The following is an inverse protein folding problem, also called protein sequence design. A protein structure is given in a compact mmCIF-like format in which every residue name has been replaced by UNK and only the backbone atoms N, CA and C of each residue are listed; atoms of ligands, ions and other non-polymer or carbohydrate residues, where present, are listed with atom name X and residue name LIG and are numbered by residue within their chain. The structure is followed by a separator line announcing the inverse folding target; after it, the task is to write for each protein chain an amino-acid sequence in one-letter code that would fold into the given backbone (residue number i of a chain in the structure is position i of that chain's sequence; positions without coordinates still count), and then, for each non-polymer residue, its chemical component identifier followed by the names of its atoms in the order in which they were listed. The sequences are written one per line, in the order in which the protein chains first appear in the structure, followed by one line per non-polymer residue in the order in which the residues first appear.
data_IF_381775222780
#
_entry.id   IF_381775222780
#
_cell.length_a   1.000
_cell.length_b   1.000
_cell.length_c   1.000
_cell.angle_alpha   90.00
_cell.angle_beta   90.00
_cell.angle_gamma   90.00
#
_symmetry.space_group_name_H-M   'P 1'
#
loop_
_entity.id
_entity.type
_entity.pdbx_description
1 polymer ?
#
# COMPACT_ATOMS: atom_id res chain seq x y z
N UNK A 1 1.65 7.63 16.37
CA UNK A 1 1.19 6.21 16.34
C UNK A 1 0.08 5.74 14.98
N UNK A 2 0.77 6.70 13.83
CA UNK A 2 0.29 6.80 12.34
C UNK A 2 1.85 6.29 11.15
N UNK A 3 2.72 5.96 11.75
CA UNK A 3 4.00 5.69 11.36
C UNK A 3 4.89 4.28 10.94
N UNK A 4 3.70 3.43 11.36
CA UNK A 4 4.34 1.99 10.89
C UNK A 4 4.23 1.75 9.12
N UNK A 5 4.80 2.24 8.32
CA UNK A 5 5.19 1.88 6.66
C UNK A 5 5.29 0.62 6.99
N UNK A 6 5.79 -0.57 8.16
CA UNK A 6 6.61 -1.31 7.74
C UNK A 6 4.95 -2.56 8.13
N UNK A 7 4.29 -2.09 9.07
CA UNK A 7 2.69 -2.90 9.23
C UNK A 7 1.89 -2.64 7.90
N UNK A 8 1.94 -1.39 7.19
CA UNK A 8 1.19 -1.15 6.23
C UNK A 8 1.69 -2.05 4.83
N UNK A 9 3.11 -2.18 5.05
CA UNK A 9 4.11 -2.79 3.76
C UNK A 9 3.84 -4.91 4.41
N UNK A 10 3.65 -5.15 5.31
CA UNK A 10 3.42 -6.47 5.63
C UNK A 10 2.19 -6.52 5.28
N UNK A 11 1.11 -6.20 5.68
CA UNK A 11 -0.43 -6.12 5.09
C UNK A 11 -0.24 -6.29 3.43
N UNK A 12 0.20 -5.23 2.82
CA UNK A 12 0.45 -5.31 1.49
C UNK A 12 1.14 -6.84 0.64
N UNK A 13 2.10 -7.35 1.12
CA UNK A 13 2.99 -8.38 0.91
C UNK A 13 2.28 -9.81 1.69
N UNK A 14 1.26 -9.88 2.64
CA UNK A 14 0.31 -10.62 3.02
C UNK A 14 -1.06 -10.82 1.98
N UNK A 15 -1.41 -9.77 0.78
CA UNK A 15 -2.15 -9.58 0.24
C UNK A 15 -3.59 -9.89 1.11
N UNK A 16 -3.68 -8.79 1.59
CA UNK A 16 -5.06 -9.16 2.48
C UNK A 16 -6.28 -8.08 2.14
N UNK A 17 -6.98 -8.56 1.19
CA UNK A 17 -8.04 -7.62 1.51
C UNK A 17 -8.69 -6.81 2.41
N UNK A 18 -8.73 -7.40 3.76
CA UNK A 18 -9.46 -7.02 4.58
C UNK A 18 -8.79 -5.36 4.64
N UNK A 19 -7.57 -5.21 4.07
CA UNK A 19 -6.97 -4.03 4.47
C UNK A 19 -7.54 -2.85 2.92
N UNK A 20 -8.20 -3.75 1.56
CA UNK A 20 -8.70 -3.31 0.82
C UNK A 20 -9.43 -1.91 1.08
N UNK A 21 -8.89 -0.40 0.70
CA UNK A 21 -10.18 0.69 1.38
C UNK A 21 -9.48 1.36 2.60
N UNK A 22 -8.08 0.71 3.42
CA UNK A 22 -8.27 1.58 4.32
C UNK A 22 -6.97 2.10 3.87
N UNK A 23 -6.45 2.07 2.70
CA UNK A 23 -4.95 3.12 1.89
C UNK A 23 -4.73 1.98 1.13
N UNK A 24 -4.17 3.02 0.37
CA UNK A 24 -3.83 2.43 -1.18
C UNK A 24 -2.18 2.55 -1.30
N UNK A 25 -1.53 1.80 -2.01
CA UNK A 25 -0.06 1.66 -2.20
C UNK A 25 0.48 2.56 -3.16
N UNK A 26 1.04 4.02 -3.57
CA UNK A 26 1.39 4.69 -4.57
C UNK A 26 3.09 3.92 -4.79
N UNK A 27 2.88 3.87 -5.74
CA UNK A 27 4.68 3.14 -6.51
C UNK A 27 4.98 4.58 -7.18
N UNK A 28 6.12 5.25 -6.41
CA UNK A 28 7.09 6.21 -7.12
C UNK A 28 7.65 6.11 -8.62
N UNK A 29 7.93 4.25 -8.72
CA UNK A 29 8.44 3.95 -9.98
C UNK A 29 7.70 4.44 -11.27
N UNK A 30 6.62 3.83 -10.71
CA UNK A 30 5.30 3.57 -12.01
C UNK A 30 4.46 4.65 -12.10
N UNK A 31 4.44 5.11 -10.90
CA UNK A 31 3.42 6.82 -10.95
C UNK A 31 1.56 6.30 -10.80
N UNK A 32 1.38 4.91 -10.27
CA UNK A 32 0.12 4.59 -10.21
C UNK A 32 0.19 3.89 -9.21
N UNK A 33 -1.44 4.24 -8.33
CA UNK A 33 -1.68 3.82 -7.19
C UNK A 33 -2.36 2.41 -7.43
N UNK A 34 -2.44 1.47 -6.51
CA UNK A 34 -2.77 0.24 -6.50
C UNK A 34 -3.11 -0.28 -4.77
N UNK A 35 -4.22 -1.40 -4.57
CA UNK A 35 -4.45 -1.79 -3.75
C UNK A 35 -4.00 -2.50 -3.20
N UNK A 36 -3.97 -2.87 -1.78
CA UNK A 36 -3.14 -3.89 -0.84
C UNK A 36 -3.67 -5.63 -1.41
N UNK A 37 -4.83 -5.93 -1.87
CA UNK A 37 -5.35 -6.64 -2.68
C UNK A 37 -4.67 -7.33 -4.20
N UNK A 38 -3.64 -6.02 -4.45
CA UNK A 38 -3.72 -6.24 -5.93
C UNK A 38 -2.04 -7.77 -6.10
N UNK A 39 -2.49 -8.65 -6.81
CA UNK A 39 -1.86 -9.63 -6.97
C UNK A 39 -0.25 -9.07 -7.90
N UNK A 40 -0.05 -8.25 -8.05
CA UNK A 40 1.05 -7.17 -8.49
C UNK A 40 1.94 -7.50 -7.71
N UNK A 41 3.50 -7.77 -7.99
CA UNK A 41 4.78 -7.85 -7.68
C UNK A 41 4.76 -6.43 -6.60
N UNK A 42 4.84 -6.79 -5.42
CA UNK A 42 4.87 -5.70 -4.09
C UNK A 42 6.21 -5.16 -4.41
N UNK A 43 6.38 -3.83 -5.00
CA UNK A 43 7.32 -3.09 -5.29
C UNK A 43 8.39 -2.99 -3.39
N UNK A 44 9.51 -2.39 -3.92
CA UNK A 44 10.47 -1.99 -3.04
C UNK A 44 9.74 -1.09 -1.85
N UNK A 45 9.48 -1.37 -0.37
CA UNK A 45 8.85 -0.04 0.71
C UNK A 45 9.78 1.27 0.22
N UNK A 46 10.96 1.31 -0.07
CA UNK A 46 11.93 2.25 -0.21
C UNK A 46 10.93 3.27 -1.73
N UNK A 47 10.51 2.66 -2.66
CA UNK A 47 9.65 3.34 -3.82
C UNK A 47 8.14 3.10 -3.83
N UNK A 48 7.38 3.10 -2.50
CA UNK A 48 6.22 2.53 -2.14
C UNK A 48 6.00 3.87 -0.82
N UNK A 49 4.46 4.36 -1.31
CA UNK A 49 4.36 5.47 -0.25
C UNK A 49 3.35 4.98 0.11
N UNK A 50 2.40 4.76 1.58
CA UNK A 50 1.06 4.66 2.06
C UNK A 50 0.10 5.21 2.05
N UNK A 51 -1.05 5.59 1.39
CA UNK A 51 -1.98 7.20 2.21
C UNK A 51 -3.03 5.93 2.86
N UNK A 52 -3.94 6.64 3.44
CA UNK A 52 -5.26 6.50 4.31
C UNK A 52 -5.72 7.03 2.77
N UNK A 53 -6.73 5.78 2.23
CA UNK A 53 -7.69 6.02 1.73
C UNK A 53 -8.19 7.22 0.99
N UNK A 54 -7.89 7.96 -0.51
CA UNK A 54 -8.79 9.49 -0.44
C UNK A 54 -10.31 9.39 0.04
N UNK A 55 -10.43 10.17 0.59
CA UNK A 55 -11.34 11.30 1.22
C UNK A 55 -10.65 12.35 0.99
N UNK A 56 -10.81 12.61 -0.12
CA UNK A 56 -11.24 13.84 -0.79
C UNK A 56 -12.51 14.56 -1.33
#
# INVERSE_FOLDING_TARGET
MHEDVDRCYRAVQSKDPRFDGWFVTAVHTTGIYCRPSCPARTPHARNVSFFPTAAA
#
